data_IF_476987552960
#
_entry.id   IF_476987552960
#
_cell.length_a   1.000
_cell.length_b   1.000
_cell.length_c   1.000
_cell.angle_alpha   90.00
_cell.angle_beta   90.00
_cell.angle_gamma   90.00
#
_symmetry.space_group_name_H-M   'P 1'
#
loop_
_entity.id
_entity.type
_entity.pdbx_description
1 polymer ?
#
# COMPACT_ATOMS: atom_id res chain seq x y z
N UNK A 1 16.03 -13.62 3.96
CA UNK A 1 16.33 -12.11 2.68
C UNK A 1 15.45 -11.44 3.38
N UNK A 2 15.91 -9.83 3.74
CA UNK A 2 15.04 -8.70 3.95
C UNK A 2 14.43 -8.80 2.91
N UNK A 3 13.17 -8.02 3.39
CA UNK A 3 12.26 -6.99 2.44
C UNK A 3 12.81 -6.07 1.52
N UNK A 4 12.64 -5.54 0.36
CA UNK A 4 13.63 -4.12 -0.63
C UNK A 4 12.50 -3.28 -0.97
N UNK A 5 12.86 -2.18 0.20
CA UNK A 5 11.76 -0.97 -0.21
C UNK A 5 11.97 -0.43 -1.45
N UNK A 6 10.84 -0.25 -2.04
CA UNK A 6 10.91 0.93 -3.17
C UNK A 6 11.81 2.05 -2.96
N UNK A 7 12.27 2.84 -3.74
CA UNK A 7 12.41 3.92 -3.40
C UNK A 7 11.37 5.25 -2.98
N UNK A 8 10.07 5.34 -3.92
CA UNK A 8 9.37 6.02 -3.38
C UNK A 8 8.53 5.82 -1.95
N UNK A 9 8.87 4.58 -1.57
CA UNK A 9 8.87 4.47 -0.01
C UNK A 9 9.78 5.33 1.49
N UNK A 10 10.76 5.99 0.39
CA UNK A 10 11.41 6.96 1.66
C UNK A 10 11.02 8.38 0.90
N UNK A 11 10.35 8.51 0.04
CA UNK A 11 9.73 9.91 -0.32
C UNK A 11 8.71 10.02 0.00
N UNK A 12 8.29 11.14 0.91
CA UNK A 12 7.63 11.87 1.66
C UNK A 12 6.60 11.72 1.19
N UNK A 13 5.83 12.45 -0.06
CA UNK A 13 4.54 12.36 -0.79
C UNK A 13 4.20 11.15 -1.02
N UNK A 14 4.99 10.33 -0.97
CA UNK A 14 4.20 8.86 -1.69
C UNK A 14 3.35 8.60 -0.66
N UNK A 15 2.84 8.94 0.58
CA UNK A 15 2.00 8.84 1.60
C UNK A 15 1.33 10.09 1.55
N UNK A 16 0.94 10.86 0.46
CA UNK A 16 0.09 12.04 0.45
C UNK A 16 -0.88 11.84 -0.91
N UNK A 17 -2.03 11.52 -1.02
CA UNK A 17 -2.76 11.26 -2.29
C UNK A 17 -2.30 12.26 -3.29
N UNK A 18 -1.99 12.39 -4.50
CA UNK A 18 -1.33 12.99 -5.01
C UNK A 18 -2.87 14.07 -5.97
N UNK A 19 -2.71 15.46 -5.98
CA UNK A 19 -3.93 15.78 -6.82
C UNK A 19 -3.74 15.26 -8.20
N UNK A 20 -2.87 15.52 -8.86
CA UNK A 20 -2.97 14.96 -10.46
C UNK A 20 -3.08 13.92 -10.83
N UNK A 21 -3.75 13.54 -11.78
CA UNK A 21 -4.48 12.22 -11.99
C UNK A 21 -3.33 11.30 -12.25
N UNK A 22 -2.66 11.75 -13.31
CA UNK A 22 -1.45 10.73 -13.77
C UNK A 22 -0.42 10.56 -12.90
N UNK A 23 -0.10 11.48 -11.77
CA UNK A 23 0.63 11.12 -10.36
C UNK A 23 0.07 10.19 -9.62
N UNK A 24 -0.99 10.46 -9.56
CA UNK A 24 -1.96 9.44 -8.70
C UNK A 24 -1.78 8.00 -9.03
N UNK A 25 -2.22 8.02 -10.66
CA UNK A 25 -2.49 6.11 -10.58
C UNK A 25 -0.78 6.10 -11.19
N UNK A 26 0.29 7.15 -11.32
CA UNK A 26 1.53 5.77 -10.99
C UNK A 26 2.17 5.60 -9.73
N UNK A 27 1.61 6.84 -8.37
CA UNK A 27 0.97 6.43 -7.03
C UNK A 27 0.36 5.10 -6.50
N UNK A 28 -0.89 4.82 -7.11
CA UNK A 28 -1.77 3.91 -7.17
C UNK A 28 -0.80 2.70 -7.85
N UNK A 29 -0.55 2.53 -8.67
CA UNK A 29 0.53 1.56 -9.35
C UNK A 29 1.31 1.20 -8.36
N UNK A 30 2.63 1.99 -8.03
CA UNK A 30 3.49 1.72 -6.74
C UNK A 30 3.13 0.98 -5.47
N UNK A 31 1.83 1.86 -5.11
CA UNK A 31 1.28 0.94 -4.08
C UNK A 31 1.17 -0.55 -3.87
N UNK A 32 -0.20 -0.69 -5.42
CA UNK A 32 -0.14 -2.04 -5.23
C UNK A 32 1.10 -2.86 -5.51
N UNK A 33 2.19 -2.67 -6.24
CA UNK A 33 2.98 -3.59 -6.26
C UNK A 33 4.24 -3.59 -5.11
N UNK A 34 4.01 -2.71 -4.22
CA UNK A 34 4.83 -2.99 -2.79
C UNK A 34 3.66 -3.39 -2.39
N UNK A 35 2.48 -3.37 -2.07
CA UNK A 35 1.63 -4.12 -1.01
C UNK A 35 1.57 -5.70 -0.84
N UNK A 36 1.76 -5.43 -2.77
CA UNK A 36 1.68 -7.46 -3.53
C UNK A 36 2.84 -8.16 -2.98
N UNK A 37 3.92 -7.53 -3.02
CA UNK A 37 5.34 -7.89 -2.67
C UNK A 37 5.94 -7.71 -1.85
N UNK A 38 5.12 -7.28 -0.81
CA UNK A 38 4.92 -7.05 1.09
C UNK A 38 4.29 -8.47 1.36
N UNK A 39 3.31 -8.83 0.52
CA UNK A 39 2.14 -9.98 1.38
C UNK A 39 2.79 -11.42 0.75
N UNK A 40 3.44 -10.93 -0.54
CA UNK A 40 4.19 -12.40 -0.87
C UNK A 40 5.48 -12.68 0.44
N UNK A 41 6.13 -11.77 0.54
CA UNK A 41 7.47 -12.18 1.23
C UNK A 41 6.76 -12.37 2.30
N UNK A 42 5.53 -11.64 3.20
CA UNK A 42 5.69 -12.38 4.28
C UNK A 42 4.58 -13.66 4.68
N UNK A 43 3.87 -14.02 3.25
CA UNK A 43 3.11 -14.68 3.06
C UNK A 43 1.55 -14.82 3.52
N UNK A 44 1.24 -13.74 3.46
CA UNK A 44 -0.35 -12.66 3.85
C UNK A 44 -0.80 -13.13 2.86
N UNK A 45 -1.58 -13.60 2.62
CA UNK A 45 -2.66 -14.38 1.98
C UNK A 45 -4.29 -13.06 2.24
N UNK A 46 -4.48 -12.81 3.56
CA UNK A 46 -5.76 -11.99 4.15
C UNK A 46 -4.73 -10.67 4.36
N UNK A 47 -5.46 -9.84 4.09
CA UNK A 47 -5.63 -8.33 4.94
C UNK A 47 -6.62 -7.66 5.50
N UNK A 48 -6.54 -7.59 6.69
CA UNK A 48 -7.33 -6.69 7.35
C UNK A 48 -7.34 -5.04 7.26
N UNK A 49 -8.02 -4.50 7.38
CA UNK A 49 -7.75 -3.12 6.75
C UNK A 49 -7.16 -1.94 8.21
N UNK A 50 -7.18 -2.74 9.17
CA UNK A 50 -7.16 -2.16 10.41
C UNK A 50 -5.69 -2.72 10.85
N UNK A 51 -5.63 -3.92 10.37
CA UNK A 51 -4.18 -4.50 10.66
C UNK A 51 -2.90 -3.72 9.93
N UNK A 52 -3.23 -3.51 8.75
CA UNK A 52 -2.56 -3.07 7.50
C UNK A 52 -2.18 -1.66 7.85
N UNK A 53 -2.90 -1.13 8.19
CA UNK A 53 -2.85 0.49 8.50
C UNK A 53 -1.91 0.84 9.87
N UNK A 54 -1.23 0.27 10.65
CA UNK A 54 -0.24 -0.06 11.77
C UNK A 54 1.21 -0.97 10.88
N UNK A 55 0.97 -1.68 9.80
CA UNK A 55 1.84 -2.36 8.86
C UNK A 55 2.56 -1.46 8.53
N UNK A 56 4.10 -1.95 8.36
CA UNK A 56 5.31 -1.58 7.92
C UNK A 56 5.07 -0.95 6.32
N UNK A 57 3.61 -1.33 5.87
CA UNK A 57 3.94 -0.97 3.89
C UNK A 57 3.13 0.02 4.37
N UNK A 58 2.18 0.66 5.18
CA UNK A 58 1.22 1.59 5.29
C UNK A 58 1.86 2.95 6.49
N UNK A 59 2.72 2.36 7.27
CA UNK A 59 3.05 3.10 8.32
C UNK A 59 4.79 3.11 7.77
N UNK A 60 5.28 4.03 7.96
CA UNK A 60 6.50 4.07 7.61
C UNK A 60 7.12 5.06 8.78
N UNK A 61 7.31 4.33 9.84
CA UNK A 61 7.86 5.25 11.46
C UNK A 61 8.91 5.94 11.30
N UNK A 62 9.69 5.78 10.24
CA UNK A 62 11.17 6.14 10.52
C UNK A 62 11.02 7.70 10.05
N UNK A 63 10.27 7.99 9.02
CA UNK A 63 9.74 9.56 8.20
C UNK A 63 8.27 10.02 9.03
N UNK A 64 8.20 9.68 10.03
CA UNK A 64 6.97 9.57 10.69
C UNK A 64 5.56 10.23 9.66
N UNK A 65 5.36 9.02 8.64
CA UNK A 65 4.57 9.11 7.25
C UNK A 65 3.88 8.04 7.01
N UNK A 66 2.19 8.43 7.50
CA UNK A 66 1.29 6.86 7.13
C UNK A 66 0.40 7.51 5.98
N UNK A 67 -0.03 6.17 5.42
CA UNK A 67 -1.02 6.49 4.38
C UNK A 67 -1.96 6.40 5.31
N UNK A 68 -3.11 7.55 5.03
CA UNK A 68 -4.32 7.71 5.30
C UNK A 68 -5.48 6.24 4.86
N UNK A 69 -6.42 5.91 5.79
CA UNK A 69 -7.25 5.24 5.59
C UNK A 69 -8.19 5.09 4.19
N UNK A 70 -8.45 6.05 4.18
CA UNK A 70 -9.25 6.40 2.54
C UNK A 70 -8.11 5.93 1.30
N UNK A 71 -7.03 6.28 1.61
CA UNK A 71 -5.91 6.04 0.56
C UNK A 71 -5.66 4.50 0.41
N UNK A 72 -5.79 4.24 1.45
CA UNK A 72 -5.93 2.14 1.50
C UNK A 72 -6.52 1.43 1.18
N UNK A 73 -7.79 2.46 1.22
CA UNK A 73 -8.89 1.77 0.47
C UNK A 73 -8.83 2.06 -0.86
N UNK A 74 -8.59 3.15 -1.64
CA UNK A 74 -8.30 3.31 -2.92
C UNK A 74 -6.93 2.35 -3.46
N UNK A 75 -6.13 2.15 -2.92
CA UNK A 75 -5.18 1.23 -3.50
C UNK A 75 -5.79 -0.31 -3.31
N UNK A 76 -6.62 -0.93 -2.42
CA UNK A 76 -7.28 -1.99 -2.08
C UNK A 76 -8.06 -2.26 -3.07
N UNK A 77 -8.96 -0.77 -3.81
CA UNK A 77 -10.25 -1.03 -4.57
C UNK A 77 -9.28 -1.23 -6.20
N UNK A 78 -8.34 -0.71 -6.59
CA UNK A 78 -7.46 -0.64 -7.92
C UNK A 78 -6.89 -2.25 -7.69
N UNK A 79 -6.20 -3.08 -6.62
CA UNK A 79 -5.89 -4.40 -6.41
C UNK A 79 -7.26 -5.27 -6.99
N UNK A 80 -8.44 -4.84 -6.39
CA UNK A 80 -8.84 -5.88 -6.54
C UNK A 80 -10.01 -5.29 -8.25
N UNK A 81 -9.66 -4.55 -8.63
CA UNK A 81 -10.06 -4.03 -10.43
C UNK A 81 -8.82 -4.81 -11.10
N UNK A 82 -7.60 -4.71 -10.83
CA UNK A 82 -6.80 -5.78 -11.73
C UNK A 82 -6.39 -6.56 -10.91
N UNK A 83 -7.65 -7.80 -10.49
CA UNK A 83 -7.90 -8.92 -10.45
C UNK A 83 -7.36 -9.96 -9.33
N UNK A 84 -6.47 -9.02 -8.88
CA UNK A 84 -5.30 -9.33 -7.65
C UNK A 84 -6.00 -10.10 -6.13
N UNK A 85 -6.23 -11.65 -6.28
CA UNK A 85 -7.28 -11.68 -5.36
C UNK A 85 -6.70 -12.04 -4.01
N UNK A 86 -5.93 -11.29 -3.34
CA UNK A 86 -5.89 -11.25 -1.99
C UNK A 86 -7.81 -10.72 -1.33
N UNK A 87 -7.44 -12.16 -0.63
CA UNK A 87 -8.94 -12.46 0.71
C UNK A 87 -9.06 -11.13 1.19
N UNK A 88 -9.52 -9.93 1.12
CA UNK A 88 -10.02 -8.61 1.50
C UNK A 88 -10.72 -9.24 2.55
N UNK A 89 -10.72 -8.78 4.24
CA UNK A 89 -11.54 -8.97 4.98
C UNK A 89 -12.10 -7.52 5.13
N UNK A 90 -13.29 -6.95 5.28
CA UNK A 90 -13.49 -5.44 5.61
C UNK A 90 -14.47 -6.13 6.56
N UNK A 91 -14.02 -6.03 7.86
CA UNK A 91 -14.63 -6.11 9.73
C UNK A 91 -15.15 -5.14 10.09
#
# INVERSE_FOLDING_TARGET
MSFEWPWQYNFPPFFTLQPNVDTRQKQLAAWCSLALSYCRHHKLYTLDIMEVQESPVFNHKNIDRKLSTEAILIVFEELRKKGNRAAFIER
#
